data_IF_546145213357
#
_entry.id   IF_546145213357
#
_cell.length_a   1.000
_cell.length_b   1.000
_cell.length_c   1.000
_cell.angle_alpha   90.00
_cell.angle_beta   90.00
_cell.angle_gamma   90.00
#
_symmetry.space_group_name_H-M   'P 1'
#
loop_
_entity.id
_entity.type
_entity.pdbx_description
1 polymer ?
#
# COMPACT_ATOMS: atom_id res chain seq x y z
N UNK A 1 -3.09 7.60 35.63
CA UNK A 1 -3.65 7.28 34.56
C UNK A 1 -2.54 6.03 33.88
N UNK A 2 -3.11 5.04 33.17
CA UNK A 2 -1.99 3.70 32.51
C UNK A 2 -1.47 5.27 31.37
N UNK A 3 -0.27 4.23 31.30
CA UNK A 3 0.15 5.12 30.16
C UNK A 3 -0.52 4.33 28.36
N UNK A 4 -0.77 4.97 27.47
CA UNK A 4 -1.52 4.74 26.40
C UNK A 4 -0.65 3.36 25.80
N UNK A 5 0.68 3.37 25.62
CA UNK A 5 1.21 2.78 25.24
C UNK A 5 1.11 1.05 25.49
N UNK A 6 1.46 1.02 27.35
CA UNK A 6 1.02 -0.03 27.94
C UNK A 6 -0.49 -0.44 27.98
N UNK A 7 -1.95 0.47 27.77
CA UNK A 7 -2.71 -0.61 27.44
C UNK A 7 -3.11 -0.89 26.18
N UNK A 8 -2.40 -0.56 25.23
CA UNK A 8 -2.48 -1.00 23.78
C UNK A 8 -1.52 -2.26 23.67
N UNK A 9 -0.37 -2.20 23.70
CA UNK A 9 0.10 -3.41 24.28
C UNK A 9 -0.62 -4.59 24.59
N UNK A 10 -0.97 -4.50 25.99
CA UNK A 10 -1.60 -5.47 26.83
C UNK A 10 -3.13 -5.85 25.91
N UNK A 11 -3.36 -5.15 25.39
CA UNK A 11 -4.78 -4.80 24.54
C UNK A 11 -4.19 -6.12 23.19
N UNK A 12 -3.14 -5.76 22.63
CA UNK A 12 -2.95 -6.08 21.56
C UNK A 12 -2.45 -8.17 22.08
N UNK A 13 -1.90 -7.81 22.61
CA UNK A 13 -1.09 -9.20 23.22
C UNK A 13 -2.34 -10.20 23.86
N UNK A 14 -3.77 -9.56 24.38
CA UNK A 14 -4.99 -10.07 24.54
C UNK A 14 -5.73 -11.09 23.84
N UNK A 15 -5.53 -10.21 22.18
CA UNK A 15 -6.21 -10.38 21.07
C UNK A 15 -5.31 -11.37 19.91
N UNK A 16 -3.66 -11.72 20.61
CA UNK A 16 -2.90 -12.63 20.03
C UNK A 16 -3.46 -14.06 19.62
N UNK A 17 -3.24 -14.29 18.03
CA UNK A 17 -3.45 -15.81 17.68
C UNK A 17 -2.01 -16.14 17.09
N UNK A 18 -1.31 -16.87 17.60
CA UNK A 18 -0.13 -17.51 17.44
C UNK A 18 -0.25 -18.46 16.13
N UNK A 19 -1.37 -19.27 15.22
CA UNK A 19 -1.45 -19.94 14.36
C UNK A 19 -1.62 -18.48 13.06
N UNK A 20 -2.37 -17.60 13.07
CA UNK A 20 -2.23 -16.24 12.44
C UNK A 20 -0.90 -15.88 12.13
N UNK A 21 0.01 -15.59 13.48
CA UNK A 21 1.22 -14.81 13.97
C UNK A 21 2.20 -15.76 12.96
N UNK A 22 2.12 -17.50 12.94
CA UNK A 22 3.17 -18.27 12.18
C UNK A 22 3.00 -18.37 10.65
N UNK A 23 1.10 -18.02 10.24
CA UNK A 23 1.09 -17.88 8.97
C UNK A 23 1.60 -16.45 8.24
N UNK A 24 1.11 -15.65 8.75
CA UNK A 24 1.31 -14.27 8.70
C UNK A 24 3.39 -13.93 8.38
N UNK A 25 3.77 -14.66 9.49
CA UNK A 25 5.38 -14.54 9.33
C UNK A 25 6.40 -14.88 8.10
N UNK A 26 5.09 -16.17 7.26
CA UNK A 26 6.01 -16.20 6.32
C UNK A 26 5.29 -15.53 5.16
N UNK A 27 4.62 -14.53 4.99
CA UNK A 27 4.05 -13.83 4.13
C UNK A 27 4.87 -12.61 3.73
N UNK A 28 5.51 -12.27 5.41
CA UNK A 28 6.41 -10.80 5.44
C UNK A 28 7.53 -10.93 5.87
N UNK A 29 8.27 -11.48 5.33
CA UNK A 29 9.84 -11.86 4.89
C UNK A 29 10.65 -11.01 5.46
N UNK A 30 10.46 -10.25 5.39
CA UNK A 30 11.27 -8.54 6.06
C UNK A 30 11.15 -8.41 7.52
N UNK A 31 9.68 -9.38 8.00
CA UNK A 31 9.42 -9.02 9.63
C UNK A 31 10.19 -9.83 10.72
N UNK A 32 10.65 -9.73 11.60
CA UNK A 32 10.78 -11.03 12.45
C UNK A 32 9.85 -11.37 13.20
N UNK A 33 9.71 -12.57 13.02
CA UNK A 33 8.09 -13.44 13.85
C UNK A 33 8.46 -12.86 15.32
N UNK A 34 9.42 -12.53 15.82
CA UNK A 34 9.23 -12.09 17.64
C UNK A 34 8.83 -10.78 17.25
N UNK A 35 8.95 -9.88 16.67
CA UNK A 35 8.10 -8.91 16.36
C UNK A 35 7.10 -8.75 16.01
N UNK A 36 6.23 -9.38 15.12
CA UNK A 36 4.56 -9.94 15.43
C UNK A 36 4.15 -10.55 16.47
N UNK A 37 2.96 -10.15 16.96
CA UNK A 37 2.17 -10.36 18.14
C UNK A 37 1.45 -11.22 17.38
N UNK A 38 0.82 -11.14 16.36
CA UNK A 38 -0.06 -11.80 15.62
C UNK A 38 -1.57 -11.52 15.40
N UNK A 39 -2.21 -10.19 15.49
CA UNK A 39 -3.85 -9.89 16.16
C UNK A 39 -4.18 -10.29 14.45
N UNK A 40 -5.24 -10.40 14.40
CA UNK A 40 -5.73 -10.91 13.19
C UNK A 40 -6.48 -9.13 12.87
N UNK A 41 -6.75 -9.09 11.57
CA UNK A 41 -6.61 -7.84 10.71
C UNK A 41 -8.23 -7.44 11.02
N UNK A 42 -8.99 -7.81 11.22
CA UNK A 42 -10.69 -7.24 11.18
C UNK A 42 -10.35 -6.91 12.84
N UNK A 43 -9.98 -7.71 14.13
CA UNK A 43 -9.76 -7.27 15.37
C UNK A 43 -9.23 -5.72 15.22
N UNK A 44 -7.51 -5.90 14.84
CA UNK A 44 -7.36 -4.51 14.44
C UNK A 44 -7.74 -3.19 14.06
N UNK A 45 -8.64 -3.53 12.93
CA UNK A 45 -9.92 -2.22 12.74
C UNK A 45 -10.40 -2.48 13.48
N UNK A 46 -11.27 -3.15 14.25
CA UNK A 46 -12.12 -3.02 15.19
C UNK A 46 -11.55 -1.80 16.45
N UNK A 47 -10.49 -2.39 16.76
CA UNK A 47 -9.29 -1.45 17.82
C UNK A 47 -9.62 -0.50 17.05
N UNK A 48 -8.47 0.16 16.24
CA UNK A 48 -8.50 1.15 15.85
C UNK A 48 -9.68 2.35 15.45
N UNK A 49 -10.80 1.41 15.26
CA UNK A 49 -11.81 2.81 15.37
C UNK A 49 -12.36 2.75 16.72
N UNK A 50 -12.14 1.92 18.06
CA UNK A 50 -12.38 2.30 19.12
C UNK A 50 -10.95 3.48 19.63
N UNK A 51 -10.11 3.21 19.10
CA UNK A 51 -9.20 4.35 19.72
C UNK A 51 -9.49 5.50 19.07
N UNK A 52 -9.70 5.46 18.19
CA UNK A 52 -9.94 6.99 16.96
C UNK A 52 -10.88 7.92 17.88
N UNK A 53 -11.39 7.20 18.80
CA UNK A 53 -12.29 8.11 19.54
C UNK A 53 -12.07 8.62 20.91
N UNK A 54 -10.75 8.35 21.20
CA UNK A 54 -9.65 8.29 22.78
C UNK A 54 -9.20 9.85 22.27
N UNK A 55 -8.93 10.67 23.20
CA UNK A 55 -8.78 12.20 23.23
C UNK A 55 -7.12 11.96 23.77
N UNK A 56 -6.36 10.73 24.23
CA UNK A 56 -4.72 10.42 24.09
C UNK A 56 -4.29 9.67 23.17
N UNK A 57 -5.39 9.38 22.25
CA UNK A 57 -4.35 8.76 21.46
C UNK A 57 -3.42 8.57 20.20
N UNK A 58 -3.01 10.68 20.57
CA UNK A 58 -2.41 10.91 19.63
C UNK A 58 -0.63 10.85 20.49
N UNK A 59 -0.81 10.38 21.66
CA UNK A 59 0.74 10.03 22.33
C UNK A 59 0.54 8.74 21.53
N UNK A 60 0.07 7.67 21.23
CA UNK A 60 0.10 6.55 20.66
C UNK A 60 1.15 7.34 19.45
N UNK A 61 0.42 7.74 18.36
CA UNK A 61 0.91 8.05 17.21
C UNK A 61 1.96 9.19 17.29
N UNK A 62 2.51 10.26 17.78
CA UNK A 62 3.41 10.40 18.23
C UNK A 62 4.87 9.33 18.88
N UNK A 63 4.64 8.64 19.04
CA UNK A 63 5.57 7.51 19.60
C UNK A 63 6.30 6.69 18.86
N UNK A 64 6.89 7.01 17.80
CA UNK A 64 7.64 6.35 16.90
C UNK A 64 8.88 6.09 16.96
N UNK A 65 10.06 4.62 16.73
CA UNK A 65 9.09 3.85 16.13
C UNK A 65 8.67 2.82 16.96
N UNK A 66 7.09 2.45 16.18
CA UNK A 66 6.61 1.07 17.09
C UNK A 66 7.37 -0.60 17.22
N UNK A 67 7.41 -0.82 17.95
CA UNK A 67 8.35 -2.03 18.25
C UNK A 67 7.56 -3.31 17.57
N UNK A 68 5.85 -3.37 17.26
CA UNK A 68 5.74 -4.76 16.99
C UNK A 68 5.42 -3.68 16.03
N UNK A 69 5.09 -5.02 14.84
CA UNK A 69 4.79 -4.89 13.42
C UNK A 69 3.21 -4.30 13.49
N UNK A 70 2.15 -5.08 15.03
CA UNK A 70 0.56 -5.14 14.92
C UNK A 70 0.18 -3.48 15.39
N UNK A 71 1.48 -3.14 16.38
CA UNK A 71 1.82 -1.51 16.45
C UNK A 71 1.63 -0.68 14.95
N UNK A 72 2.27 -1.28 14.12
CA UNK A 72 2.62 -0.32 12.89
C UNK A 72 1.24 -0.55 12.13
N UNK A 73 0.76 -1.85 12.32
CA UNK A 73 -0.90 -1.71 11.75
C UNK A 73 -1.67 -1.12 12.13
N UNK A 74 -1.95 -0.87 13.66
CA UNK A 74 -2.98 -0.30 14.37
C UNK A 74 -2.70 1.05 13.87
N UNK A 75 -1.37 1.94 13.62
CA UNK A 75 -0.73 3.00 13.39
C UNK A 75 -1.55 3.66 12.31
N UNK A 76 -1.68 2.58 10.82
CA UNK A 76 -1.85 2.89 9.58
C UNK A 76 -3.41 2.87 9.56
N UNK A 77 -3.92 1.76 10.63
CA UNK A 77 -5.76 2.26 10.75
C UNK A 77 -5.82 3.46 11.46
N UNK A 78 -5.36 3.48 12.01
CA UNK A 78 -5.86 5.03 12.78
C UNK A 78 -5.44 6.49 11.93
N UNK A 79 -4.30 6.13 10.95
CA UNK A 79 -4.25 7.31 9.99
C UNK A 79 -5.17 7.44 9.15
N UNK A 80 -5.25 6.22 8.67
CA UNK A 80 -6.53 5.78 7.64
C UNK A 80 -7.97 6.22 8.10
N UNK A 81 -8.51 6.74 9.49
CA UNK A 81 -9.64 7.12 9.67
C UNK A 81 -9.67 8.43 9.99
N UNK A 82 -8.31 9.02 9.35
CA UNK A 82 -8.80 10.53 9.52
C UNK A 82 -9.87 11.39 8.99
N UNK A 83 -10.47 12.18 9.25
CA UNK A 83 -11.00 13.51 8.64
C UNK A 83 -10.58 14.42 7.89
N UNK A 84 -9.81 14.97 8.41
CA UNK A 84 -8.73 16.31 8.08
C UNK A 84 -8.26 16.29 6.96
N UNK A 85 -7.75 16.84 5.83
CA UNK A 85 -6.70 16.29 4.52
C UNK A 85 -5.02 16.69 5.23
N UNK A 86 -5.18 17.87 5.33
CA UNK A 86 -3.85 18.16 5.63
C UNK A 86 -3.16 17.67 6.95
N UNK A 87 -4.22 17.19 7.98
CA UNK A 87 -3.06 16.60 9.38
C UNK A 87 -3.22 15.32 8.94
N UNK A 88 -4.34 14.51 7.74
CA UNK A 88 -3.75 13.37 7.47
C UNK A 88 -2.40 13.05 6.52
N UNK A 89 -2.30 14.13 5.58
CA UNK A 89 -1.11 14.28 5.25
C UNK A 89 0.00 14.36 5.74
N UNK A 90 0.13 15.14 7.00
CA UNK A 90 0.92 15.29 8.07
C UNK A 90 1.11 13.59 8.79
N UNK A 91 0.34 13.62 8.90
CA UNK A 91 0.50 11.72 9.82
C UNK A 91 1.05 10.88 8.74
N UNK A 92 0.60 10.72 7.40
CA UNK A 92 1.33 9.83 6.64
C UNK A 92 3.00 9.98 6.75
N UNK A 93 3.04 11.39 6.51
CA UNK A 93 4.49 11.88 6.21
C UNK A 93 5.65 11.14 7.28
N UNK A 94 5.54 11.57 8.61
CA UNK A 94 5.50 11.13 9.46
C UNK A 94 5.72 10.04 9.91
N UNK A 95 4.85 9.02 9.78
CA UNK A 95 4.33 7.72 9.68
C UNK A 95 5.31 6.71 8.22
N UNK A 96 5.49 7.26 7.13
CA UNK A 96 6.05 6.28 6.33
C UNK A 96 7.48 6.10 5.99
N UNK A 97 8.40 6.90 7.23
CA UNK A 97 9.66 6.64 6.91
C UNK A 97 10.22 5.15 8.07
N UNK A 98 8.81 4.86 8.68
CA UNK A 98 9.32 4.10 9.83
C UNK A 98 8.24 2.91 8.76
N UNK A 99 8.04 2.66 7.68
CA UNK A 99 7.11 1.20 6.98
C UNK A 99 7.74 0.99 6.58
N UNK A 100 8.57 -0.05 6.80
CA UNK A 100 9.18 -1.26 6.59
C UNK A 100 9.12 -2.47 5.78
N UNK A 101 7.30 -2.78 5.66
CA UNK A 101 7.15 -3.96 5.12
C UNK A 101 5.66 -3.28 3.80
N UNK A 102 5.25 -4.38 3.11
CA UNK A 102 4.35 -4.04 2.10
C UNK A 102 3.00 -4.20 2.98
N UNK A 103 3.04 -5.38 3.72
CA UNK A 103 1.63 -5.35 4.32
C UNK A 103 1.41 -4.23 5.04
N UNK A 104 1.85 -3.43 6.15
CA UNK A 104 1.77 -2.04 6.86
C UNK A 104 1.34 -1.00 5.64
N UNK A 105 2.23 -1.10 4.63
CA UNK A 105 1.95 0.24 3.77
C UNK A 105 0.97 -0.24 2.75
N UNK A 106 0.48 -1.34 2.45
CA UNK A 106 -0.85 -1.51 1.70
C UNK A 106 -1.91 -1.19 2.50
N UNK A 107 -2.14 -1.42 3.92
CA UNK A 107 -3.34 -1.24 4.84
C UNK A 107 -3.47 0.31 5.02
N UNK A 108 -2.43 1.57 4.57
CA UNK A 108 -2.66 2.67 5.56
C UNK A 108 -2.94 3.37 4.20
N UNK A 109 -4.21 3.66 4.08
CA UNK A 109 -5.47 3.71 2.80
C UNK A 109 -6.45 4.72 3.66
N UNK A 110 -6.30 6.33 3.62
CA UNK A 110 -6.71 7.39 4.25
C UNK A 110 -8.35 7.03 3.47
N UNK A 111 -9.15 7.40 3.81
CA UNK A 111 -10.52 7.57 2.74
C UNK A 111 -10.71 8.77 2.60
N UNK A 112 -10.22 10.16 3.40
CA UNK A 112 -10.21 11.26 3.24
C UNK A 112 -10.05 11.35 1.96
N UNK A 113 -9.00 10.58 1.19
CA UNK A 113 -8.15 11.53 0.19
C UNK A 113 -8.74 11.21 -0.61
N UNK A 114 -9.98 10.55 -1.08
CA UNK A 114 -10.92 10.26 -2.31
C UNK A 114 -11.66 11.35 -2.49
N UNK A 115 -12.01 12.45 -1.14
CA UNK A 115 -12.51 13.64 -1.40
C UNK A 115 -11.52 14.84 -2.09
N UNK A 116 -10.23 14.45 -1.91
CA UNK A 116 -9.36 15.82 -2.23
C UNK A 116 -7.87 15.48 -3.50
N UNK A 117 -8.88 14.34 -4.07
CA UNK A 117 -8.07 14.27 -5.41
C UNK A 117 -7.30 15.78 -6.27
N UNK A 118 -7.47 16.67 -5.87
CA UNK A 118 -6.91 17.77 -6.69
C UNK A 118 -5.94 17.96 -5.95
N UNK A 119 -5.89 17.87 -5.21
CA UNK A 119 -4.47 18.26 -3.90
C UNK A 119 -3.74 17.08 -3.61
N UNK A 120 -4.58 16.17 -3.69
CA UNK A 120 -3.41 14.58 -3.38
C UNK A 120 -2.33 14.25 -4.76
N UNK A 121 -3.05 14.78 -5.51
CA UNK A 121 -2.08 14.23 -6.93
C UNK A 121 -0.30 14.86 -6.74
N UNK A 122 -0.52 15.81 -6.45
CA UNK A 122 0.98 16.46 -5.54
C UNK A 122 1.59 15.77 -4.89
N UNK A 123 0.70 15.70 -3.84
CA UNK A 123 1.68 14.48 -2.55
C UNK A 123 2.27 13.23 -3.39
N UNK A 124 1.27 12.63 -4.01
CA UNK A 124 1.44 11.49 -4.95
C UNK A 124 2.96 11.28 -5.86
N UNK A 125 3.11 12.28 -6.18
CA UNK A 125 4.45 12.74 -7.01
C UNK A 125 5.57 12.76 -6.24
N UNK A 126 5.23 13.76 -5.05
CA UNK A 126 5.90 13.56 -4.05
C UNK A 126 6.72 12.56 -3.43
N UNK A 127 5.99 11.51 -2.72
CA UNK A 127 6.07 10.50 -2.52
C UNK A 127 6.63 9.44 -3.39
N UNK A 128 6.14 9.44 -4.52
CA UNK A 128 6.68 8.62 -5.31
C UNK A 128 8.64 9.16 -6.07
N UNK A 129 8.33 10.18 -5.71
CA UNK A 129 10.40 10.80 -5.98
C UNK A 129 10.63 10.44 -4.70
N UNK A 130 10.46 9.92 -3.44
CA UNK A 130 11.39 9.51 -2.42
C UNK A 130 12.33 8.61 -2.32
N UNK A 131 13.05 7.95 -1.83
CA UNK A 131 14.62 7.29 -1.64
C UNK A 131 13.76 6.07 -0.93
N UNK A 132 12.53 6.45 -0.18
CA UNK A 132 12.31 5.33 0.82
C UNK A 132 11.53 4.76 -0.08
N UNK A 133 11.48 3.19 -0.02
CA UNK A 133 10.97 1.77 -0.64
C UNK A 133 9.43 1.84 -0.77
N UNK A 134 9.03 2.32 0.81
CA UNK A 134 7.58 2.32 0.64
C UNK A 134 7.09 3.43 0.75
N UNK A 135 7.50 4.63 1.14
CA UNK A 135 7.04 5.80 0.23
C UNK A 135 6.88 5.88 -0.96
N UNK A 136 7.48 5.43 -2.17
CA UNK A 136 7.55 5.32 -3.73
C UNK A 136 6.10 4.06 -4.35
N UNK A 137 6.26 3.00 -3.07
CA UNK A 137 5.13 2.06 -2.78
C UNK A 137 3.77 2.31 -2.80
N UNK A 138 4.06 3.42 -1.24
CA UNK A 138 2.28 3.92 -1.10
C UNK A 138 1.85 4.93 -2.03
N UNK A 139 2.78 6.17 -3.09
CA UNK A 139 2.83 6.61 -3.55
C UNK A 139 1.62 5.98 -4.94
N UNK A 140 2.53 5.08 -5.63
CA UNK A 140 1.95 4.25 -6.65
C UNK A 140 0.41 3.60 -5.77
N UNK A 141 0.70 3.00 -4.97
CA UNK A 141 -0.77 2.49 -4.54
C UNK A 141 -1.70 3.61 -4.34
N UNK A 142 -1.67 5.31 -3.62
CA UNK A 142 -2.68 5.95 -3.76
C UNK A 142 -2.78 6.43 -5.26
N UNK A 143 -2.25 6.64 -6.32
CA UNK A 143 -2.26 6.91 -7.58
C UNK A 143 -3.40 5.81 -8.48
N UNK A 144 -2.98 4.27 -7.78
CA UNK A 144 -3.79 2.68 -8.39
C UNK A 144 -5.41 2.92 -7.92
N UNK A 145 -5.51 3.30 -6.63
CA UNK A 145 -6.93 3.80 -5.89
C UNK A 145 -7.77 4.28 -6.25
N UNK A 146 -7.00 5.77 -6.11
CA UNK A 146 -7.78 7.20 -6.52
C UNK A 146 -7.94 7.36 -7.98
N UNK A 147 -7.33 7.41 -9.08
CA UNK A 147 -7.09 7.77 -10.37
C UNK A 147 -7.11 6.60 -11.82
N UNK A 148 -7.54 5.72 -11.27
CA UNK A 148 -7.55 4.63 -12.21
C UNK A 148 -9.07 4.49 -12.64
N UNK A 149 -10.08 5.50 -12.04
CA UNK A 149 -11.12 5.39 -12.65
C UNK A 149 -12.04 6.89 -13.00
N UNK A 150 -12.84 7.22 -12.69
CA UNK A 150 -12.88 8.89 -13.11
C UNK A 150 -12.54 9.95 -12.96
N UNK A 151 -11.46 9.67 -12.28
CA UNK A 151 -10.37 10.51 -12.37
C UNK A 151 -8.78 10.50 -13.26
N UNK A 152 -9.20 9.52 -13.98
CA UNK A 152 -8.13 9.16 -14.92
C UNK A 152 -7.36 10.09 -15.80
N UNK A 153 -5.80 10.26 -16.00
CA UNK A 153 -5.33 10.83 -16.73
C UNK A 153 -4.30 10.19 -17.40
N UNK A 154 -4.12 10.28 -18.98
CA UNK A 154 -3.55 9.13 -19.34
C UNK A 154 -1.61 9.65 -19.11
N UNK A 155 -1.22 10.64 -18.57
CA UNK A 155 0.12 10.88 -18.57
C UNK A 155 0.54 10.22 -17.24
N UNK A 156 -0.53 9.34 -16.26
CA UNK A 156 -0.55 9.01 -14.88
C UNK A 156 0.52 7.11 -15.36
N UNK A 157 0.11 6.36 -16.12
CA UNK A 157 1.02 5.52 -16.18
C UNK A 157 2.23 6.03 -16.82
N UNK A 158 2.45 6.62 -17.47
CA UNK A 158 3.76 7.48 -18.03
C UNK A 158 4.71 7.42 -17.12
N UNK A 159 3.95 8.19 -15.62
CA UNK A 159 5.22 8.77 -14.63
C UNK A 159 5.40 7.15 -14.07
N UNK A 160 4.38 6.77 -13.80
CA UNK A 160 4.59 5.38 -13.07
C UNK A 160 5.62 4.45 -13.77
N UNK A 161 5.58 4.13 -15.52
CA UNK A 161 6.56 3.76 -16.40
C UNK A 161 7.96 3.87 -16.35
N UNK A 162 7.91 5.71 -16.15
CA UNK A 162 9.41 6.00 -15.71
C UNK A 162 9.90 5.50 -14.51
N UNK A 163 9.45 5.17 -13.61
CA UNK A 163 10.07 4.90 -12.50
C UNK A 163 10.78 3.65 -12.80
N UNK A 164 12.05 3.95 -12.05
CA UNK A 164 13.33 2.63 -12.41
C UNK A 164 13.80 2.64 -10.88
N UNK A 165 13.71 1.34 -10.29
CA UNK A 165 14.07 0.48 -9.07
C UNK A 165 14.69 -0.58 -8.86
N UNK A 166 15.57 -0.61 -7.75
CA UNK A 166 16.14 -1.91 -7.62
C UNK A 166 15.10 -2.95 -6.51
N UNK A 167 14.51 -1.99 -6.13
CA UNK A 167 13.40 -2.78 -4.93
C UNK A 167 12.48 -3.43 -5.65
N UNK A 168 12.17 -4.94 -5.22
CA UNK A 168 11.53 -5.81 -5.35
C UNK A 168 9.84 -5.26 -5.13
N UNK A 169 9.87 -4.61 -4.38
CA UNK A 169 8.49 -3.83 -3.55
C UNK A 169 8.07 -2.93 -4.11
N UNK A 170 8.80 -2.23 -4.71
CA UNK A 170 8.54 -0.83 -5.78
C UNK A 170 7.87 -1.32 -7.09
N UNK A 171 8.91 -2.37 -7.41
CA UNK A 171 8.83 -3.18 -8.75
C UNK A 171 7.49 -4.15 -8.97
N UNK A 172 7.44 -4.58 -7.66
CA UNK A 172 5.92 -5.18 -7.40
C UNK A 172 4.95 -4.36 -7.55
N UNK A 173 4.90 -3.27 -7.02
CA UNK A 173 3.61 -2.44 -6.98
C UNK A 173 3.61 -1.74 -8.06
N UNK A 174 4.55 -1.13 -9.33
CA UNK A 174 4.49 -0.69 -10.50
C UNK A 174 3.54 -2.44 -11.14
N UNK A 175 4.07 -3.20 -11.21
CA UNK A 175 3.76 -4.53 -12.04
C UNK A 175 1.87 -4.75 -11.58
N UNK A 176 1.59 -4.68 -10.39
CA UNK A 176 0.04 -4.57 -10.10
C UNK A 176 -0.54 -3.25 -10.48
N UNK A 177 0.28 -2.17 -10.52
CA UNK A 177 -0.53 -1.10 -11.17
C UNK A 177 -1.10 -1.29 -12.25
N UNK A 178 0.39 -1.63 -13.07
CA UNK A 178 -0.03 -2.06 -14.81
C UNK A 178 -1.27 -2.97 -14.73
N UNK A 179 -1.43 -4.12 -13.81
CA UNK A 179 -1.98 -5.25 -14.03
C UNK A 179 -3.45 -4.52 -13.87
N UNK A 180 -4.05 -3.58 -12.93
CA UNK A 180 -5.21 -2.65 -12.19
C UNK A 180 -5.34 -1.73 -13.79
N UNK A 181 -4.82 -1.33 -13.92
CA UNK A 181 -4.63 -0.25 -15.10
C UNK A 181 -5.33 -0.91 -16.93
N UNK A 182 -4.62 -2.04 -16.54
CA UNK A 182 -5.08 -2.75 -17.97
C UNK A 182 -6.55 -3.40 -17.52
N UNK A 183 -6.92 -3.62 -16.48
CA UNK A 183 -8.24 -4.06 -16.22
C UNK A 183 -9.62 -3.04 -16.13
N UNK A 184 -9.06 -1.56 -15.83
CA UNK A 184 -10.02 -0.83 -16.11
C UNK A 184 -9.63 0.52 -16.81
N UNK A 185 -8.68 0.63 -17.66
CA UNK A 185 -8.29 1.51 -18.87
C UNK A 185 -7.61 0.76 -19.82
N UNK A 186 -8.00 -0.16 -20.70
CA UNK A 186 -7.43 -1.26 -21.37
C UNK A 186 -6.22 -0.46 -22.01
N UNK A 187 -7.20 -0.18 -23.03
CA UNK A 187 -6.24 0.95 -24.16
C UNK A 187 -5.18 1.89 -24.27
N UNK A 188 -5.39 2.66 -22.45
CA UNK A 188 -4.27 3.41 -22.11
C UNK A 188 -3.18 2.53 -21.73
N UNK A 189 -3.36 1.34 -21.35
CA UNK A 189 -2.64 1.03 -20.37
C UNK A 189 -1.16 0.13 -21.63
N UNK A 190 -2.35 -0.81 -22.33
CA UNK A 190 -1.45 -1.72 -23.44
C UNK A 190 -0.46 -1.47 -24.06
N UNK A 191 -0.36 0.05 -24.92
CA UNK A 191 0.69 0.09 -25.40
C UNK A 191 2.05 0.44 -24.06
N UNK A 192 2.45 0.21 -23.13
CA UNK A 192 2.89 0.42 -22.85
C UNK A 192 3.84 -0.53 -22.54
N UNK A 193 3.06 -1.69 -22.65
CA UNK A 193 3.44 -3.04 -22.57
C UNK A 193 4.40 -3.60 -24.37
N UNK A 194 3.19 -3.26 -24.89
CA UNK A 194 3.50 -3.73 -26.48
C UNK A 194 4.80 -2.92 -27.18
N UNK A 195 5.16 -1.67 -26.48
CA UNK A 195 6.57 -0.91 -26.51
C UNK A 195 7.27 -1.33 -25.47
N UNK A 196 7.56 -2.42 -24.83
CA UNK A 196 8.28 -2.91 -23.79
C UNK A 196 8.64 -1.42 -22.71
N UNK A 197 7.74 -0.75 -22.33
CA UNK A 197 8.32 0.39 -21.68
C UNK A 197 8.69 0.45 -20.03
N UNK A 198 8.34 -0.66 -19.30
CA UNK A 198 8.57 -1.76 -18.03
C UNK A 198 10.02 -2.05 -18.08
N UNK A 199 10.81 -2.17 -17.26
CA UNK A 199 11.92 -3.69 -17.34
C UNK A 199 11.25 -5.24 -17.30
N UNK A 200 12.14 -5.69 -17.56
CA UNK A 200 11.71 -7.04 -18.64
C UNK A 200 10.74 -7.83 -17.45
N UNK A 201 11.42 -7.78 -15.51
CA UNK A 201 10.47 -8.48 -14.89
C UNK A 201 9.72 -7.72 -14.30
N UNK A 202 9.13 -6.58 -14.59
CA UNK A 202 8.03 -5.74 -13.82
C UNK A 202 7.12 -5.45 -14.83
N UNK A 203 7.35 -6.13 -16.70
CA UNK A 203 6.80 -6.02 -17.41
C UNK A 203 6.08 -7.81 -17.82
N UNK A 204 7.00 -8.35 -17.18
CA UNK A 204 6.21 -10.38 -17.44
C UNK A 204 5.61 -10.02 -15.96
N UNK A 205 5.83 -9.71 -15.17
CA UNK A 205 4.68 -9.30 -13.56
C UNK A 205 3.37 -8.98 -13.71
N UNK A 206 3.67 -7.45 -14.14
CA UNK A 206 2.04 -6.98 -14.75
C UNK A 206 1.42 -7.96 -15.85
N UNK A 207 2.06 -8.66 -17.13
CA UNK A 207 1.13 -9.17 -17.75
C UNK A 207 0.75 -10.48 -16.79
N UNK A 208 1.40 -11.13 -15.87
CA UNK A 208 0.99 -12.40 -14.91
C UNK A 208 -0.01 -12.15 -14.42
N UNK A 209 -0.42 -10.95 -13.52
CA UNK A 209 -1.13 -10.63 -12.58
C UNK A 209 -2.61 -10.13 -13.88
N UNK A 210 -2.54 -9.30 -14.43
CA UNK A 210 -3.64 -9.43 -15.23
C UNK A 210 -3.91 -10.75 -15.81
N UNK A 211 -3.71 -11.32 -16.56
CA UNK A 211 -3.74 -12.83 -16.82
C UNK A 211 -4.58 -13.43 -15.80
N UNK A 212 -4.17 -13.44 -14.11
CA UNK A 212 -4.85 -13.66 -13.33
C UNK A 212 -6.07 -13.20 -12.86
N UNK A 213 -6.25 -11.72 -13.74
CA UNK A 213 -7.46 -11.52 -12.61
C UNK A 213 -8.72 -11.54 -13.80
N UNK A 214 -9.96 -11.68 -12.79
CA UNK A 214 -11.37 -12.00 -13.65
C UNK A 214 -11.80 -10.52 -14.42
N UNK A 215 -11.27 -9.79 -14.47
CA UNK A 215 -11.19 -8.61 -14.91
C UNK A 215 -10.87 -8.23 -16.57
N UNK A 216 -10.12 -9.33 -16.72
CA UNK A 216 -9.37 -9.32 -18.05
C UNK A 216 -10.32 -10.01 -18.89
N UNK A 217 -10.56 -9.97 -20.54
CA UNK A 217 -11.60 -10.70 -21.04
C UNK A 217 -10.30 -11.94 -21.22
N UNK A 218 -10.95 -13.23 -21.63
CA UNK A 218 -10.01 -14.15 -22.59
C UNK A 218 -9.46 -13.97 -23.76
N UNK A 219 -9.58 -13.16 -24.62
CA UNK A 219 -9.37 -12.53 -25.83
C UNK A 219 -8.16 -11.81 -25.08
N UNK A 220 -8.03 -10.86 -24.58
CA UNK A 220 -7.07 -10.03 -24.07
C UNK A 220 -5.99 -10.46 -23.40
N UNK A 221 -6.75 -11.30 -22.57
CA UNK A 221 -5.37 -12.71 -21.93
C UNK A 221 -4.83 -13.12 -22.85
N UNK A 222 -5.28 -13.51 -23.78
CA UNK A 222 -4.46 -14.56 -24.64
C UNK A 222 -3.02 -13.03 -25.34
N UNK A 223 -3.87 -12.00 -25.98
CA UNK A 223 -3.08 -10.96 -25.95
C UNK A 223 -1.78 -10.64 -25.21
N UNK A 224 -2.13 -10.01 -24.28
CA UNK A 224 -1.12 -9.85 -23.30
C UNK A 224 0.46 -11.25 -23.01
N UNK A 225 -0.35 -11.93 -23.50
CA UNK A 225 0.79 -14.12 -23.03
C UNK A 225 1.12 -13.37 -24.33
N UNK A 226 1.29 -13.23 -25.46
CA UNK A 226 1.87 -13.20 -26.78
C UNK A 226 2.96 -11.62 -26.75
N UNK A 227 2.54 -10.65 -25.21
CA UNK A 227 3.98 -9.75 -25.15
C UNK A 227 4.89 -10.02 -24.12
N UNK A 228 5.02 -11.24 -23.56
CA UNK A 228 5.67 -11.84 -22.48
C UNK A 228 7.16 -11.43 -22.75
N UNK A 229 7.83 -10.77 -22.57
CA UNK A 229 9.58 -10.49 -23.28
C UNK A 229 10.02 -12.21 -22.40
N UNK A 230 10.43 -12.83 -23.65
CA UNK A 230 11.50 -14.17 -23.55
C UNK A 230 12.78 -13.93 -22.27
N UNK A 231 12.99 -14.85 -22.21
CA UNK A 231 14.22 -15.15 -21.41
C UNK A 231 15.13 -15.32 -22.09
#
# INVERSE_FOLDING_TARGET
MRDIHEEILQRLFALQDLEYQTFQSKLIPGISPESMIGVRTPALRAYAKELSRRADVDAFLAALPHRYFDENQLHAFLISLGKDYHLTVEAVDTFLPYVDNWATCDQLSPGIFRKHRVELIGEIWRWMASEHTYSIRFGIGMLMQHYLDGAFDPSYPERVAALRSGEYYVNMMIAWYFATALAKQYDAALPYLEQRKLDAWTHNKAIQKAVESYRITAEQKECLKKLKIKK
#
